data_IF_784403246056
#
_entry.id   IF_784403246056
#
_cell.length_a   1.000
_cell.length_b   1.000
_cell.length_c   1.000
_cell.angle_alpha   90.00
_cell.angle_beta   90.00
_cell.angle_gamma   90.00
#
_symmetry.space_group_name_H-M   'P 1'
#
loop_
_entity.id
_entity.type
_entity.pdbx_description
1 polymer ?
#
# COMPACT_ATOMS: atom_id res chain seq x y z
N UNK A 1 -17.28 -3.80 25.14
CA UNK A 1 -18.14 -4.77 23.44
C UNK A 1 -17.43 -4.32 22.24
N UNK A 2 -16.32 -3.77 22.27
CA UNK A 2 -15.97 -3.67 20.89
C UNK A 2 -14.73 -4.16 20.37
N UNK A 3 -14.31 -5.18 21.18
CA UNK A 3 -12.74 -5.83 20.94
C UNK A 3 -13.61 -7.07 19.69
N UNK A 4 -14.13 -7.48 19.77
CA UNK A 4 -14.58 -8.45 19.10
C UNK A 4 -15.05 -8.42 17.15
N UNK A 5 -15.80 -7.07 17.30
CA UNK A 5 -16.29 -6.95 15.89
C UNK A 5 -14.57 -6.13 15.29
N UNK A 6 -13.86 -6.03 16.18
CA UNK A 6 -12.14 -5.81 14.91
C UNK A 6 -11.48 -7.24 14.74
N UNK A 7 -11.33 -8.22 15.86
CA UNK A 7 -10.92 -9.53 15.22
C UNK A 7 -11.79 -10.14 14.15
N UNK A 8 -12.76 -9.90 13.94
CA UNK A 8 -13.93 -10.43 12.72
C UNK A 8 -13.51 -10.20 11.69
N UNK A 9 -13.34 -8.83 11.14
CA UNK A 9 -13.36 -7.90 10.18
C UNK A 9 -11.92 -8.18 10.17
N UNK A 10 -10.44 -8.98 10.92
CA UNK A 10 -9.13 -9.46 10.72
C UNK A 10 -9.06 -10.73 10.07
N UNK A 11 -9.75 -11.28 10.36
CA UNK A 11 -10.03 -12.67 9.85
C UNK A 11 -10.68 -12.43 8.55
N UNK A 12 -11.56 -12.26 8.40
CA UNK A 12 -12.07 -12.15 6.93
C UNK A 12 -11.50 -11.26 6.00
N UNK A 13 -10.40 -10.24 6.42
CA UNK A 13 -9.79 -9.72 5.42
C UNK A 13 -8.73 -10.88 5.51
N UNK A 14 -8.16 -11.30 6.15
CA UNK A 14 -7.10 -12.43 5.91
C UNK A 14 -7.07 -13.25 5.14
N UNK A 15 -8.63 -13.75 4.77
CA UNK A 15 -8.75 -15.31 3.79
C UNK A 15 -8.92 -14.20 2.75
N UNK A 16 -9.43 -13.10 2.45
CA UNK A 16 -9.88 -12.64 1.59
C UNK A 16 -8.31 -12.68 0.67
N UNK A 17 -7.15 -12.16 1.41
CA UNK A 17 -5.50 -11.76 0.78
C UNK A 17 -5.30 -13.23 0.69
N UNK A 18 -5.94 -14.52 1.31
CA UNK A 18 -4.81 -15.71 0.90
C UNK A 18 -5.26 -15.85 -0.46
N UNK A 19 -6.19 -15.90 -0.96
CA UNK A 19 -7.58 -15.96 -2.35
C UNK A 19 -6.51 -15.42 -3.17
N UNK A 20 -6.08 -13.74 -3.89
CA UNK A 20 -5.21 -13.35 -4.30
C UNK A 20 -3.89 -13.14 -4.30
N UNK A 21 -3.24 -13.90 -2.59
CA UNK A 21 -2.40 -14.47 -2.80
C UNK A 21 -1.27 -15.87 -3.32
N UNK A 22 -2.81 -16.85 -3.83
CA UNK A 22 -2.63 -17.72 -4.49
C UNK A 22 -2.56 -17.80 -5.89
N UNK A 23 -3.22 -16.36 -6.86
CA UNK A 23 -3.00 -16.38 -7.69
C UNK A 23 -1.98 -15.40 -8.48
N UNK A 24 -0.66 -14.83 -7.33
CA UNK A 24 0.35 -14.78 -7.88
C UNK A 24 1.47 -16.11 -7.63
N UNK A 25 1.81 -16.70 -8.41
CA UNK A 25 2.08 -18.06 -8.74
C UNK A 25 3.49 -17.94 -9.21
N UNK A 26 4.12 -16.77 -9.31
CA UNK A 26 6.07 -16.34 -9.44
C UNK A 26 6.32 -15.49 -8.58
N UNK A 27 7.63 -15.76 -7.90
CA UNK A 27 8.08 -14.54 -7.70
C UNK A 27 8.59 -13.82 -8.66
N UNK A 28 8.24 -12.46 -8.72
CA UNK A 28 8.88 -11.85 -9.87
C UNK A 28 10.26 -11.77 -9.67
N UNK A 29 10.99 -12.10 -11.33
CA UNK A 29 12.34 -12.35 -11.46
C UNK A 29 12.48 -10.56 -11.57
N UNK A 30 13.83 -10.56 -10.98
CA UNK A 30 14.49 -9.57 -10.52
C UNK A 30 14.22 -8.25 -10.96
N UNK A 31 14.45 -8.67 -12.54
CA UNK A 31 14.38 -7.54 -13.84
C UNK A 31 12.68 -6.82 -13.58
N UNK A 32 11.72 -7.70 -13.37
CA UNK A 32 10.25 -6.81 -13.27
C UNK A 32 10.13 -6.27 -11.72
N UNK A 33 11.30 -6.69 -10.55
CA UNK A 33 11.16 -5.97 -9.53
C UNK A 33 12.18 -4.43 -9.61
N UNK A 34 13.23 -4.63 -10.53
CA UNK A 34 13.88 -2.97 -10.78
C UNK A 34 12.96 -2.32 -11.44
N UNK A 35 12.22 -2.83 -12.67
CA UNK A 35 11.92 -1.91 -13.23
C UNK A 35 10.70 -1.67 -12.30
N UNK A 36 9.95 -2.40 -11.54
CA UNK A 36 9.07 -1.62 -10.72
C UNK A 36 9.32 -0.41 -9.68
N UNK A 37 10.86 -0.87 -9.28
CA UNK A 37 11.47 0.33 -8.26
C UNK A 37 12.01 1.49 -9.22
N UNK A 38 11.89 1.16 -10.25
CA UNK A 38 12.31 2.61 -11.57
C UNK A 38 11.43 3.73 -11.55
N UNK A 39 10.58 3.98 -10.74
CA UNK A 39 9.62 4.98 -11.06
C UNK A 39 9.51 5.87 -9.69
N UNK A 40 9.44 7.30 -9.78
CA UNK A 40 9.33 7.77 -8.49
C UNK A 40 8.01 7.72 -7.91
N UNK A 41 7.11 7.60 -8.59
CA UNK A 41 5.31 7.69 -8.39
C UNK A 41 5.51 6.20 -7.52
N UNK A 42 5.93 5.34 -8.06
CA UNK A 42 5.59 4.02 -7.59
C UNK A 42 6.40 4.04 -6.17
N UNK A 43 7.68 4.50 -6.43
CA UNK A 43 8.64 4.88 -4.92
C UNK A 43 7.90 5.28 -3.72
N UNK A 44 6.80 6.87 -4.07
CA UNK A 44 6.09 7.11 -3.05
C UNK A 44 4.78 6.03 -2.74
N UNK A 45 4.40 5.74 -3.56
CA UNK A 45 2.95 4.64 -3.34
C UNK A 45 3.37 3.65 -2.42
N UNK A 46 4.61 2.64 -2.39
CA UNK A 46 5.58 2.02 -1.64
C UNK A 46 5.62 2.39 -0.53
N UNK A 47 6.45 3.76 -0.46
CA UNK A 47 6.43 4.17 1.09
C UNK A 47 5.61 4.61 1.92
N UNK A 48 3.82 5.04 0.91
CA UNK A 48 3.20 4.64 2.08
C UNK A 48 2.13 4.09 2.29
N UNK A 49 2.58 2.65 1.97
CA UNK A 49 1.88 1.33 2.10
C UNK A 49 3.30 0.86 2.82
N UNK A 50 4.19 0.72 3.04
CA UNK A 50 4.89 0.13 3.87
C UNK A 50 4.69 -0.59 5.00
N UNK A 51 3.97 -0.06 5.81
CA UNK A 51 3.64 -0.16 7.27
C UNK A 51 2.01 -0.82 7.67
N UNK A 52 1.34 0.05 6.61
CA UNK A 52 0.11 0.29 6.37
C UNK A 52 -0.75 -0.12 5.04
N UNK A 53 -2.15 -0.55 5.76
CA UNK A 53 -3.22 -0.64 4.80
C UNK A 53 -3.77 0.65 4.04
N UNK A 54 -3.71 0.94 3.32
CA UNK A 54 -3.96 2.30 2.57
C UNK A 54 -5.62 2.31 1.30
N UNK A 55 -6.83 2.80 1.63
CA UNK A 55 -7.47 3.16 0.38
C UNK A 55 -7.07 3.81 -0.58
N UNK A 56 -7.30 3.94 -2.03
CA UNK A 56 -7.26 4.27 -3.13
C UNK A 56 -7.22 5.94 -3.02
N UNK A 57 -8.21 6.34 -2.40
CA UNK A 57 -8.73 7.69 -2.18
C UNK A 57 -7.46 8.40 -1.47
N UNK A 58 -6.81 7.85 -0.66
CA UNK A 58 -5.53 8.89 0.29
C UNK A 58 -4.48 8.96 -0.84
N UNK A 59 -3.78 8.06 -1.47
CA UNK A 59 -3.43 8.24 -2.81
C UNK A 59 -3.08 9.08 -3.89
N UNK A 60 -4.68 9.16 -3.97
CA UNK A 60 -4.88 10.90 -5.03
C UNK A 60 -4.46 11.68 -4.19
N UNK A 61 -5.24 11.80 -2.86
CA UNK A 61 -5.05 12.99 -2.12
C UNK A 61 -3.66 13.52 -2.02
N UNK A 62 -2.77 12.66 -1.55
CA UNK A 62 -1.48 12.85 -0.78
C UNK A 62 -0.61 13.34 -2.16
N UNK A 63 -0.81 12.35 -3.02
CA UNK A 63 0.08 12.74 -3.99
C UNK A 63 -0.57 13.30 -4.89
N UNK A 64 -1.37 14.03 -4.98
CA UNK A 64 -1.76 15.20 -6.02
C UNK A 64 -2.31 14.33 -7.15
N UNK A 65 -2.03 13.11 -7.86
CA UNK A 65 -2.24 12.56 -8.84
C UNK A 65 -3.77 11.99 -9.30
N UNK A 66 -4.20 12.30 -10.65
CA UNK A 66 -5.15 11.22 -10.73
C UNK A 66 -5.47 9.81 -10.07
N UNK A 67 -6.93 9.17 -10.12
CA UNK A 67 -6.90 8.04 -9.96
C UNK A 67 -6.76 6.95 -10.90
N UNK A 68 -6.81 7.41 -12.18
CA UNK A 68 -6.61 6.54 -13.44
C UNK A 68 -5.14 6.46 -13.19
N UNK A 69 -4.35 6.79 -13.13
CA UNK A 69 -2.58 7.59 -12.81
C UNK A 69 -2.12 6.17 -11.77
N UNK A 70 -2.28 6.42 -10.52
CA UNK A 70 -2.25 6.42 -9.44
C UNK A 70 -2.64 4.38 -9.61
N UNK A 71 -3.85 4.05 -9.97
CA UNK A 71 -4.41 2.44 -10.09
C UNK A 71 -3.49 1.60 -11.53
N UNK A 72 -2.92 2.45 -12.62
CA UNK A 72 -2.20 2.06 -12.84
C UNK A 72 -0.68 1.86 -12.21
N UNK A 73 0.12 2.72 -11.85
CA UNK A 73 1.04 2.32 -10.68
C UNK A 73 0.95 1.38 -9.75
N UNK A 74 -0.26 1.23 -9.40
CA UNK A 74 -0.49 0.56 -8.04
C UNK A 74 -0.72 -1.13 -8.51
N UNK A 75 -1.41 -1.14 -9.88
CA UNK A 75 -1.54 -2.62 -10.85
C UNK A 75 0.18 -2.86 -11.26
N UNK A 76 0.68 -1.74 -11.77
CA UNK A 76 2.25 -2.70 -12.11
C UNK A 76 3.18 -3.24 -10.72
N UNK A 77 2.74 -2.60 -9.63
CA UNK A 77 3.34 -2.85 -8.54
C UNK A 77 2.63 -4.27 -8.17
N UNK A 78 1.42 -4.60 -8.19
CA UNK A 78 0.90 -5.77 -8.20
C UNK A 78 1.39 -7.04 -8.76
N UNK A 79 1.65 -6.89 -10.32
CA UNK A 79 2.00 -7.76 -11.19
C UNK A 79 3.34 -7.77 -10.89
N UNK A 80 4.44 -6.92 -9.72
CA UNK A 80 5.39 -7.57 -9.53
C UNK A 80 5.30 -7.98 -8.09
N UNK A 81 4.05 -8.46 -7.54
CA UNK A 81 4.16 -9.11 -6.70
C UNK A 81 4.65 -8.41 -5.45
N UNK A 82 4.74 -7.07 -5.37
CA UNK A 82 5.40 -6.39 -3.90
C UNK A 82 4.00 -5.88 -3.75
N UNK A 83 2.93 -5.73 -3.57
CA UNK A 83 2.01 -5.08 -3.56
C UNK A 83 0.53 -5.68 -3.72
N UNK A 84 0.08 -5.85 -2.95
CA UNK A 84 -1.55 -6.79 -3.06
C UNK A 84 -2.56 -5.53 -2.85
N UNK A 85 -3.94 -6.14 -3.38
CA UNK A 85 -4.91 -4.94 -2.73
C UNK A 85 -6.57 -5.84 -2.36
N UNK A 86 -7.60 -5.55 -1.94
CA UNK A 86 -8.22 -5.82 -0.87
C UNK A 86 -9.49 -5.07 -1.04
N UNK A 87 -11.00 -5.51 -1.75
CA UNK A 87 -12.17 -4.46 -1.74
C UNK A 87 -12.41 -4.91 -0.81
N UNK A 88 -13.24 -3.20 -0.29
CA UNK A 88 -14.11 -3.94 0.69
C UNK A 88 -15.58 -2.87 0.55
N UNK A 89 -16.55 -3.38 0.08
CA UNK A 89 -17.58 -2.41 -0.46
C UNK A 89 -17.32 -1.22 -1.97
N UNK A 90 -17.12 -0.28 -2.18
CA UNK A 90 -16.80 0.78 -3.11
C UNK A 90 -15.25 1.17 -3.04
N UNK A 91 -14.80 0.58 -1.60
CA UNK A 91 -13.43 1.05 -1.46
C UNK A 91 -12.37 -0.02 -2.00
N UNK A 92 -10.84 0.56 -2.53
CA UNK A 92 -10.04 -0.40 -2.62
C UNK A 92 -8.45 -0.18 -2.21
N UNK A 93 -8.40 -1.09 -0.93
CA UNK A 93 -7.26 -0.75 -0.44
C UNK A 93 -6.31 -1.53 -0.89
N UNK A 94 -5.09 -1.54 -0.28
CA UNK A 94 -3.37 -1.43 -0.92
C UNK A 94 -2.99 -2.04 0.57
N UNK A 95 -2.15 -2.81 0.53
CA UNK A 95 -0.84 -3.12 1.50
C UNK A 95 0.73 -3.53 0.54
N UNK A 96 1.70 -3.37 1.31
CA UNK A 96 2.81 -3.94 0.61
C UNK A 96 2.79 -5.28 0.69
N UNK A 97 3.34 -5.93 0.09
CA UNK A 97 3.74 -7.72 0.04
C UNK A 97 5.24 -7.87 -0.16
N UNK A 98 6.08 -8.63 0.85
CA UNK A 98 7.09 -8.99 0.69
C UNK A 98 7.11 -10.33 -0.01
N UNK A 99 8.06 -10.59 -1.20
CA UNK A 99 8.91 -11.29 -1.98
C UNK A 99 9.12 -12.58 -1.63
N UNK A 100 8.54 -13.77 -2.12
CA UNK A 100 9.08 -15.13 -1.39
C UNK A 100 10.92 -15.48 -1.47
N UNK A 101 11.10 -14.95 -2.62
CA UNK A 101 12.86 -15.02 -2.91
C UNK A 101 13.15 -13.35 -1.76
N UNK A 102 14.61 -14.67 -1.37
CA UNK A 102 15.44 -14.03 -0.38
C UNK A 102 16.29 -12.52 -0.74
N UNK A 103 16.35 -13.09 -1.89
CA UNK A 103 17.07 -11.54 -2.59
C UNK A 103 16.14 -10.20 -3.09
N UNK A 104 15.18 -10.58 -3.69
CA UNK A 104 13.76 -9.80 -3.86
C UNK A 104 13.51 -8.75 -2.92
N UNK A 105 13.25 -9.64 -1.92
CA UNK A 105 12.86 -9.27 -0.36
C UNK A 105 13.99 -8.27 0.33
N UNK A 106 15.79 -8.37 -0.01
CA UNK A 106 16.35 -7.71 0.51
C UNK A 106 16.55 -6.50 0.07
N UNK A 107 16.42 -6.17 -1.37
CA UNK A 107 16.01 -5.69 -1.96
C UNK A 107 14.89 -4.52 -1.78
N UNK A 108 14.04 -4.93 -1.43
CA UNK A 108 12.48 -4.35 -1.50
C UNK A 108 13.00 -3.56 -0.08
N UNK A 109 13.56 -4.31 1.22
CA UNK A 109 13.61 -4.23 1.84
C UNK A 109 14.60 -2.97 2.40
N UNK A 110 15.72 -2.77 2.02
CA UNK A 110 16.76 -1.78 1.71
C UNK A 110 15.93 -0.71 0.90
N UNK A 111 15.56 -0.59 -0.44
CA UNK A 111 14.88 0.24 -0.41
C UNK A 111 13.99 1.07 0.09
N UNK A 112 13.19 0.39 0.69
CA UNK A 112 11.82 1.06 2.05
C UNK A 112 12.93 1.97 3.09
N UNK A 113 14.28 1.29 3.72
CA UNK A 113 14.66 1.62 4.41
C UNK A 113 15.33 3.14 3.84
N UNK A 114 15.48 3.32 2.70
CA UNK A 114 16.40 4.14 2.07
C UNK A 114 15.31 5.31 2.03
N UNK A 115 14.08 5.17 1.11
CA UNK A 115 12.82 5.98 1.33
C UNK A 115 12.51 7.07 2.15
N UNK A 116 12.59 5.97 3.21
CA UNK A 116 12.07 6.77 4.89
C UNK A 116 13.37 8.00 5.08
N UNK A 117 14.34 8.01 4.47
CA UNK A 117 15.17 9.00 4.67
C UNK A 117 15.17 10.13 3.76
N UNK A 118 14.60 9.93 2.42
CA UNK A 118 13.66 10.82 1.50
C UNK A 118 13.30 12.13 2.32
N UNK A 119 13.37 13.41 1.99
CA UNK A 119 12.44 14.43 2.37
C UNK A 119 10.89 14.35 1.80
N UNK A 120 11.15 13.91 0.49
CA UNK A 120 9.64 14.17 0.13
C UNK A 120 9.09 13.16 0.34
N UNK A 121 9.28 11.68 0.58
CA UNK A 121 9.00 10.69 1.41
C UNK A 121 8.47 10.86 2.21
N UNK A 122 9.11 11.07 3.43
CA UNK A 122 8.54 12.41 4.87
C UNK A 122 7.56 12.96 5.05
N UNK A 123 7.60 13.80 3.65
CA UNK A 123 6.47 14.99 3.51
C UNK A 123 5.07 14.23 2.86
N UNK A 124 5.32 12.96 2.31
CA UNK A 124 4.20 12.33 1.74
C UNK A 124 3.09 11.48 3.24
N UNK A 125 4.09 11.11 4.07
CA UNK A 125 3.61 10.72 5.35
C UNK A 125 3.46 11.80 6.58
N UNK A 126 3.68 12.49 6.59
CA UNK A 126 3.04 13.89 7.50
C UNK A 126 1.56 13.90 6.46
N UNK A 127 1.55 14.47 5.40
CA UNK A 127 0.33 14.96 4.77
C UNK A 127 -0.45 13.44 5.31
N UNK A 128 -0.14 12.33 4.52
CA UNK A 128 -1.23 11.62 5.24
C UNK A 128 -1.24 11.19 6.56
N UNK A 129 -0.94 11.39 7.42
CA UNK A 129 -0.95 11.64 9.22
C UNK A 129 -1.87 12.66 9.38
N UNK A 130 -1.67 13.81 8.35
CA UNK A 130 -2.53 15.03 8.58
C UNK A 130 -4.25 14.92 8.31
N UNK A 131 -4.42 14.05 7.19
CA UNK A 131 -5.64 13.68 6.42
C UNK A 131 -6.41 12.55 7.58
N UNK A 132 -5.56 11.31 7.99
CA UNK A 132 -6.05 10.97 9.29
C UNK A 132 -6.34 11.43 10.16
N UNK A 133 -5.92 12.75 10.52
CA UNK A 133 -6.18 13.24 12.08
C UNK A 133 -7.46 14.43 11.47
N UNK A 134 -7.21 15.09 10.46
CA UNK A 134 -8.11 16.39 10.65
C UNK A 134 -8.57 16.38 8.48
N UNK A 135 -9.31 15.23 8.59
CA UNK A 135 -10.30 14.70 6.88
C UNK A 135 -10.78 15.53 6.29
N UNK A 136 -11.39 16.78 7.24
CA UNK A 136 -12.30 17.84 6.76
C UNK A 136 -11.17 18.68 5.94
N UNK A 137 -9.58 19.14 6.47
CA UNK A 137 -9.10 19.61 5.60
C UNK A 137 -8.79 19.18 4.74
N UNK A 138 -9.04 17.89 3.82
CA UNK A 138 -8.47 16.86 2.51
C UNK A 138 -9.77 16.87 1.41
N UNK A 139 -9.94 16.78 0.47
CA UNK A 139 -10.58 16.15 -0.66
C UNK A 139 -10.88 14.79 -0.67
N UNK A 140 -11.20 14.37 0.69
CA UNK A 140 -11.38 12.66 1.03
C UNK A 140 -12.80 12.81 1.05
N UNK A 141 -13.15 11.81 -0.02
CA UNK A 141 -14.86 11.02 -0.18
C UNK A 141 -15.36 10.93 1.23
N UNK A 142 -16.35 11.29 1.70
CA UNK A 142 -17.21 11.12 3.35
C UNK A 142 -17.35 9.50 3.21
N UNK A 143 -16.87 8.94 4.84
CA UNK A 143 -16.70 8.02 5.00
C UNK A 143 -15.49 6.94 4.70
N UNK A 144 -14.74 7.69 4.08
CA UNK A 144 -13.31 7.67 3.46
C UNK A 144 -12.61 6.19 4.51
N UNK A 145 -12.05 4.78 4.42
CA UNK A 145 -11.92 4.10 5.57
C UNK A 145 -10.53 4.45 5.85
N UNK A 146 -10.15 4.75 7.29
CA UNK A 146 -8.77 5.39 7.31
C UNK A 146 -7.70 4.14 7.30
N UNK A 147 -6.55 4.56 7.21
CA UNK A 147 -5.32 3.45 6.71
C UNK A 147 -5.51 2.71 8.25
N UNK A 148 -5.39 1.35 8.06
CA UNK A 148 -4.39 0.48 8.99
C UNK A 148 -3.37 0.15 9.34
N UNK A 149 -2.77 0.48 10.12
CA UNK A 149 -1.47 -0.50 10.94
C UNK A 149 -1.44 -1.48 10.18
N UNK A 150 -0.37 -2.01 9.95
CA UNK A 150 -0.03 -3.36 9.59
C UNK A 150 0.76 -3.79 10.92
N UNK A 151 -0.06 -5.18 11.97
CA UNK A 151 1.40 -5.51 12.76
C UNK A 151 2.63 -5.92 11.71
N UNK A 152 4.01 -5.29 11.66
CA UNK A 152 5.14 -6.06 11.33
C UNK A 152 5.31 -7.35 11.85
N UNK A 153 5.34 -8.38 11.21
CA UNK A 153 5.85 -9.97 11.90
C UNK A 153 7.48 -9.56 12.38
#
# INVERSE_FOLDING_TARGET
MCRLRTYFIYVKAHILYTVDLMKARSDPSLDVLFRALADPTRLRLLNLIADREICVCYFVEILRISQPKISRHLAYLRRAGIAASRREGKWMHYRLVTPRDRAAASILRETLKHLKLAPEMRNDISRLSSACCAPEKYELPQSAPQPALLALP
#
